data_IF_347348426002
#
_entry.id   IF_347348426002
#
_cell.length_a   1.000
_cell.length_b   1.000
_cell.length_c   1.000
_cell.angle_alpha   90.00
_cell.angle_beta   90.00
_cell.angle_gamma   90.00
#
_symmetry.space_group_name_H-M   'P 1'
#
loop_
_entity.id
_entity.type
_entity.pdbx_description
1 polymer ?
#
# COMPACT_ATOMS: atom_id res chain seq x y z
N UNK A 1 6.18 -3.10 17.87
CA UNK A 1 6.02 -1.98 18.70
C UNK A 1 4.72 -1.63 18.43
N UNK A 2 4.33 -0.67 19.12
CA UNK A 2 2.99 0.11 19.34
C UNK A 2 3.06 1.31 19.12
N UNK A 3 1.86 1.34 18.19
CA UNK A 3 1.58 2.71 17.10
C UNK A 3 0.30 3.51 17.61
N UNK A 4 0.86 4.95 17.67
CA UNK A 4 0.25 6.07 18.00
C UNK A 4 -1.42 6.00 16.81
N UNK A 5 -2.62 6.10 17.94
CA UNK A 5 -4.01 6.02 17.35
C UNK A 5 -3.38 6.98 15.93
N UNK A 6 -2.97 8.01 15.71
CA UNK A 6 -3.02 8.83 14.70
C UNK A 6 -1.32 8.00 13.01
N UNK A 7 -1.21 7.00 13.53
CA UNK A 7 0.18 6.95 12.84
C UNK A 7 -0.73 6.33 11.20
N UNK A 8 0.13 7.19 10.23
CA UNK A 8 -0.30 6.83 9.43
C UNK A 8 0.77 5.57 8.29
N UNK A 9 0.00 4.28 7.97
CA UNK A 9 1.14 3.56 7.34
C UNK A 9 0.84 3.59 5.53
N UNK A 10 1.19 3.56 4.95
CA UNK A 10 1.77 3.60 3.67
C UNK A 10 1.97 2.30 3.05
N UNK A 11 0.81 1.67 2.80
CA UNK A 11 1.16 -0.01 1.93
C UNK A 11 0.98 -0.08 0.82
N UNK A 12 2.50 -0.28 0.25
CA UNK A 12 2.54 -0.41 -1.23
C UNK A 12 2.33 -1.58 -2.25
N UNK A 13 1.54 -2.02 -3.13
CA UNK A 13 1.31 -2.96 -3.87
C UNK A 13 1.67 -2.64 -5.17
N UNK A 14 1.56 -3.99 -6.04
CA UNK A 14 1.72 -3.61 -7.31
C UNK A 14 0.63 -4.52 -8.11
N UNK A 15 -0.02 -3.86 -8.81
CA UNK A 15 -0.96 -4.89 -9.95
C UNK A 15 -0.88 -4.61 -11.11
N UNK A 16 -0.68 -5.47 -11.78
CA UNK A 16 -0.55 -5.06 -13.27
C UNK A 16 0.23 -4.12 -14.00
N UNK A 17 1.89 -4.18 -13.20
CA UNK A 17 2.70 -2.66 -13.66
C UNK A 17 2.36 -1.72 -12.99
N UNK A 18 1.17 -1.41 -12.25
CA UNK A 18 1.11 -0.15 -11.63
C UNK A 18 1.05 -0.60 -10.05
N UNK A 19 1.45 0.78 -9.55
CA UNK A 19 1.66 0.58 -8.23
C UNK A 19 0.49 1.62 -7.44
N UNK A 20 0.05 0.82 -6.39
CA UNK A 20 -1.39 1.10 -5.82
C UNK A 20 -0.83 1.16 -4.57
N UNK A 21 -0.89 2.88 -4.22
CA UNK A 21 -0.11 3.21 -2.76
C UNK A 21 -1.24 3.16 -1.51
N UNK A 22 -1.73 2.72 -0.54
CA UNK A 22 -3.08 2.75 0.28
C UNK A 22 -2.70 3.13 1.91
N UNK A 23 -3.07 3.98 1.84
CA UNK A 23 -2.63 5.10 3.41
C UNK A 23 -3.93 4.28 3.73
N UNK A 24 -3.17 3.95 5.27
CA UNK A 24 -3.59 3.32 6.75
C UNK A 24 -3.53 4.44 8.09
N UNK A 25 -4.91 4.77 8.52
CA UNK A 25 -4.59 5.44 10.02
C UNK A 25 -5.13 5.26 10.86
N UNK A 26 -3.88 4.61 11.67
CA UNK A 26 -4.14 4.25 13.16
C UNK A 26 -5.15 2.90 13.22
N UNK A 27 -6.40 3.03 13.89
CA UNK A 27 -7.13 1.96 13.97
C UNK A 27 -8.32 2.04 12.63
N UNK A 28 -8.19 2.81 11.99
CA UNK A 28 -9.34 3.73 11.64
C UNK A 28 -9.40 3.20 9.66
N UNK A 29 -9.23 1.94 9.48
CA UNK A 29 -9.22 1.69 7.42
C UNK A 29 -8.49 2.11 6.88
N UNK A 30 -9.28 1.96 5.45
CA UNK A 30 -8.23 3.15 4.58
C UNK A 30 -8.89 4.07 4.46
N UNK A 31 -7.69 5.13 4.63
CA UNK A 31 -8.13 6.70 4.60
C UNK A 31 -7.96 7.03 3.06
N UNK A 32 -7.11 6.67 2.12
CA UNK A 32 -6.73 6.66 1.09
C UNK A 32 -6.24 6.03 0.10
N UNK A 33 -6.60 5.57 -1.44
CA UNK A 33 -6.11 4.50 -2.59
C UNK A 33 -5.46 5.68 -3.16
N UNK A 34 -4.07 5.25 -3.72
CA UNK A 34 -3.35 6.66 -4.77
C UNK A 34 -2.63 5.62 -5.71
N UNK A 35 -3.29 5.36 -7.26
CA UNK A 35 -2.31 4.90 -8.22
C UNK A 35 -1.25 5.65 -8.38
N UNK A 36 -0.35 4.69 -8.32
CA UNK A 36 0.97 5.87 -9.27
C UNK A 36 1.61 4.93 -9.90
N UNK A 37 2.43 5.86 -11.00
CA UNK A 37 2.66 5.16 -12.76
C UNK A 37 3.86 4.60 -12.21
N UNK A 38 4.53 5.35 -11.61
CA UNK A 38 6.37 4.43 -11.27
C UNK A 38 6.98 4.43 -10.15
N UNK A 39 7.61 4.19 -9.47
CA UNK A 39 8.78 3.97 -8.45
C UNK A 39 8.96 5.66 -8.21
N UNK A 40 9.61 6.33 -9.25
CA UNK A 40 10.04 7.69 -9.40
C UNK A 40 8.42 8.49 -8.57
N UNK A 41 7.61 8.19 -9.31
CA UNK A 41 6.24 9.09 -9.06
C UNK A 41 6.23 8.43 -7.32
N UNK A 42 6.46 7.49 -6.63
CA UNK A 42 6.05 7.02 -5.28
C UNK A 42 7.05 8.09 -4.63
N UNK A 43 8.01 8.35 -4.82
CA UNK A 43 9.46 8.68 -3.84
C UNK A 43 9.12 10.36 -4.53
N UNK A 44 8.57 11.17 -5.25
CA UNK A 44 7.96 12.17 -5.84
C UNK A 44 6.86 12.58 -5.22
N UNK A 45 5.86 11.64 -4.61
CA UNK A 45 4.70 11.47 -3.75
C UNK A 45 5.06 12.00 -2.38
N UNK A 46 6.36 11.08 -2.03
CA UNK A 46 6.65 10.94 -0.79
C UNK A 46 7.21 12.06 -0.41
N UNK A 47 8.12 12.59 -1.33
CA UNK A 47 9.23 13.62 -1.10
C UNK A 47 8.45 15.33 -1.87
N UNK A 48 7.22 15.62 -2.02
CA UNK A 48 6.42 16.57 -2.37
C UNK A 48 5.82 17.28 -1.86
N UNK A 49 5.03 16.24 -0.95
CA UNK A 49 4.03 16.72 0.30
C UNK A 49 4.14 16.30 1.80
N UNK A 50 4.35 18.22 2.33
CA UNK A 50 4.45 18.61 3.47
C UNK A 50 2.82 18.67 4.15
N UNK A 51 1.92 17.54 3.20
CA UNK A 51 0.75 16.58 4.31
C UNK A 51 0.60 15.79 4.15
N UNK A 52 -0.26 14.76 4.23
CA UNK A 52 -0.55 13.20 3.87
C UNK A 52 1.30 12.37 4.33
N UNK A 53 1.64 12.98 3.13
CA UNK A 53 3.05 11.70 2.94
C UNK A 53 4.02 11.80 4.22
N UNK A 54 4.19 13.54 4.80
CA UNK A 54 4.85 14.42 5.45
C UNK A 54 4.56 12.92 7.20
N UNK A 55 3.26 12.99 7.30
CA UNK A 55 2.30 12.22 8.21
C UNK A 55 2.57 10.56 8.00
N UNK A 56 3.43 10.37 7.00
CA UNK A 56 3.26 8.92 7.01
C UNK A 56 4.67 8.37 7.70
N UNK A 57 4.51 7.48 8.68
CA UNK A 57 5.25 7.66 9.67
C UNK A 57 6.38 6.07 8.95
N UNK A 58 5.39 5.22 8.24
CA UNK A 58 6.02 3.75 8.39
C UNK A 58 5.57 3.32 6.63
N UNK A 59 6.77 2.32 6.32
CA UNK A 59 5.97 2.32 4.76
C UNK A 59 5.86 0.47 5.12
N UNK A 60 4.67 -0.47 4.56
CA UNK A 60 5.04 -1.32 4.35
C UNK A 60 5.34 -1.53 2.49
N UNK A 61 6.60 -2.18 2.11
CA UNK A 61 6.83 -2.59 1.09
C UNK A 61 6.79 -3.79 0.51
N UNK A 62 6.13 -4.36 -0.10
CA UNK A 62 6.00 -6.04 -0.18
C UNK A 62 7.33 -5.68 -1.76
N UNK A 63 8.47 -5.06 -1.48
CA UNK A 63 9.63 -5.22 -2.30
C UNK A 63 8.89 -4.58 -4.07
N UNK A 64 8.06 -3.56 -3.83
CA UNK A 64 7.53 -3.12 -5.39
C UNK A 64 8.70 -1.79 -5.31
N UNK A 65 8.87 -1.45 -4.31
CA UNK A 65 10.07 0.25 -4.30
C UNK A 65 11.17 0.30 -4.02
N UNK A 66 12.44 -0.42 -4.33
CA UNK A 66 13.39 -1.24 -3.44
C UNK A 66 14.25 0.16 -3.10
N UNK A 67 13.91 1.65 -4.02
CA UNK A 67 14.81 2.46 -3.49
C UNK A 67 14.20 3.73 -2.75
N UNK A 68 13.03 3.31 -1.87
CA UNK A 68 12.87 4.28 -1.12
C UNK A 68 13.47 4.37 0.43
N UNK A 69 13.52 5.88 0.43
CA UNK A 69 14.30 6.20 1.53
C UNK A 69 13.98 6.11 3.20
N UNK A 70 12.19 6.01 2.26
CA UNK A 70 11.55 5.74 4.21
C UNK A 70 11.80 5.08 4.67
N UNK A 71 11.73 5.15 6.82
CA UNK A 71 11.65 4.04 7.33
C UNK A 71 10.33 2.66 7.08
N UNK A 72 10.89 1.97 6.44
CA UNK A 72 10.26 -0.07 6.02
C UNK A 72 10.47 -0.43 6.91
N UNK A 73 8.81 -0.97 7.91
CA UNK A 73 8.73 -2.33 8.37
C UNK A 73 7.94 -3.13 7.78
N UNK A 74 8.25 -4.43 8.31
CA UNK A 74 7.48 -5.45 8.51
C UNK A 74 6.14 -5.68 9.08
N UNK A 75 5.21 -6.16 8.13
CA UNK A 75 3.70 -6.55 9.28
C UNK A 75 3.42 -7.27 10.31
N UNK A 76 4.98 -8.32 10.58
CA UNK A 76 5.28 -8.88 11.98
C UNK A 76 5.61 -7.93 13.46
N UNK A 77 6.11 -6.76 12.77
CA UNK A 77 6.23 -5.36 13.76
C UNK A 77 5.18 -4.77 14.39
N UNK A 78 4.14 -5.06 13.76
CA UNK A 78 2.98 -4.27 13.78
C UNK A 78 2.73 -5.31 14.72
N UNK A 79 1.90 -4.90 16.27
CA UNK A 79 1.19 -5.71 17.54
C UNK A 79 0.46 -4.88 17.71
N UNK A 80 -0.61 -3.98 16.77
CA UNK A 80 -1.76 -3.62 16.69
C UNK A 80 -2.22 -4.46 15.70
N UNK A 81 -2.94 -5.35 16.13
CA UNK A 81 -4.44 -6.24 15.76
C UNK A 81 -5.46 -5.79 14.59
N UNK A 82 -6.17 -4.92 15.05
CA UNK A 82 -6.66 -3.83 14.06
C UNK A 82 -6.17 -3.60 12.90
N UNK A 83 -5.03 -3.04 12.63
CA UNK A 83 -4.26 -2.41 12.02
C UNK A 83 -3.68 -3.57 10.84
N UNK A 84 -3.13 -5.03 11.65
CA UNK A 84 -2.84 -5.96 10.85
C UNK A 84 -3.87 -6.58 10.05
N UNK A 85 -5.09 -6.48 10.70
CA UNK A 85 -6.36 -6.95 9.94
C UNK A 85 -6.42 -6.12 8.80
N UNK A 86 -6.95 -5.27 8.71
CA UNK A 86 -6.82 -3.92 8.01
C UNK A 86 -6.04 -4.00 6.49
N UNK A 87 -4.41 -4.19 7.28
CA UNK A 87 -3.37 -5.28 5.99
C UNK A 87 -3.84 -6.21 5.30
N UNK A 88 -4.35 -7.20 5.76
CA UNK A 88 -4.84 -8.13 5.68
C UNK A 88 -5.87 -8.26 4.61
N UNK A 89 -7.10 -7.46 5.23
CA UNK A 89 -8.29 -7.13 4.27
C UNK A 89 -7.59 -6.21 2.57
N UNK A 90 -6.76 -5.39 2.71
CA UNK A 90 -6.33 -5.01 1.84
C UNK A 90 -5.40 -5.86 0.77
N UNK A 91 -4.79 -6.38 1.13
CA UNK A 91 -3.92 -7.72 0.20
C UNK A 91 -5.31 -8.77 -0.65
N UNK A 92 -5.97 -9.03 0.31
CA UNK A 92 -7.23 -9.66 0.06
C UNK A 92 -8.12 -9.13 -0.90
N UNK A 93 -8.33 -7.76 -1.05
CA UNK A 93 -8.46 -7.00 -2.23
C UNK A 93 -8.09 -6.81 -3.32
N UNK A 94 -6.70 -6.76 -3.17
CA UNK A 94 -5.54 -6.83 -4.28
C UNK A 94 -5.83 -7.75 -4.97
N UNK A 95 -5.66 -9.09 -4.26
CA UNK A 95 -5.67 -10.10 -4.69
C UNK A 95 -6.53 -10.59 -5.73
N UNK A 96 -7.74 -10.10 -5.16
CA UNK A 96 -9.31 -10.50 -5.96
C UNK A 96 -8.82 -9.77 -6.97
N UNK A 97 -8.72 -8.27 -6.88
CA UNK A 97 -8.36 -7.82 -8.28
C UNK A 97 -7.63 -8.51 -9.18
N UNK A 98 -6.45 -9.14 -9.20
CA UNK A 98 -5.58 -9.76 -9.64
C UNK A 98 -6.19 -10.68 -10.73
N UNK A 99 -7.09 -11.30 -9.22
CA UNK A 99 -7.79 -12.53 -10.46
C UNK A 99 -8.64 -12.51 -11.58
N UNK A 100 -9.83 -11.57 -10.85
CA UNK A 100 -10.63 -11.06 -11.50
C UNK A 100 -10.04 -10.40 -13.00
N UNK A 101 -8.74 -10.21 -12.91
CA UNK A 101 -8.21 -9.36 -14.31
C UNK A 101 -8.12 -10.68 -15.29
N UNK A 102 -6.94 -11.64 -14.21
CA UNK A 102 -6.40 -12.64 -15.12
C UNK A 102 -7.60 -13.52 -16.01
N UNK A 103 -8.71 -13.47 -15.35
CA UNK A 103 -10.47 -13.88 -15.96
C UNK A 103 -10.68 -13.33 -17.08
N UNK A 104 -10.30 -12.18 -16.81
CA UNK A 104 -10.69 -11.33 -18.20
C UNK A 104 -9.86 -11.09 -18.94
N UNK A 105 -8.11 -11.00 -18.91
CA UNK A 105 -7.50 -11.10 -20.21
C UNK A 105 -7.75 -12.86 -20.79
N UNK A 106 -7.85 -13.80 -20.11
CA UNK A 106 -8.05 -15.04 -20.64
C UNK A 106 -9.06 -15.34 -21.19
N UNK A 107 -10.32 -14.55 -21.07
CA UNK A 107 -11.06 -14.65 -22.19
C UNK A 107 -11.21 -13.19 -23.36
N UNK A 108 -10.38 -12.65 -23.22
CA UNK A 108 -9.98 -12.11 -24.37
C UNK A 108 -8.83 -12.27 -25.03
N UNK A 109 -8.04 -13.63 -24.50
CA UNK A 109 -7.33 -13.87 -25.77
C UNK A 109 -8.19 -15.34 -26.49
N UNK A 110 -9.25 -15.48 -26.33
CA UNK A 110 -9.94 -16.82 -26.99
C UNK A 110 -10.93 -15.77 -27.94
N UNK A 111 -11.05 -14.89 -28.18
CA UNK A 111 -11.74 -14.14 -29.36
C UNK A 111 -10.26 -14.03 -30.65
#
# INVERSE_FOLDING_TARGET
MQLKKETRILLINEVEGRIVATVLRGRARIENIIPIESCDKLVEFLESRKGIAAEINYVLDNNVCRSMSQKSISLSEIKDRELVEAVKEVEEIIKKAKMRMIQIKSRMTKI
#
